data_IF_303986612190
#
_entry.id   IF_303986612190
#
_cell.length_a   1.000
_cell.length_b   1.000
_cell.length_c   1.000
_cell.angle_alpha   90.00
_cell.angle_beta   90.00
_cell.angle_gamma   90.00
#
_symmetry.space_group_name_H-M   'P 1'
#
loop_
_entity.id
_entity.type
_entity.pdbx_description
1 polymer ?
#
# COMPACT_ATOMS: atom_id res chain seq x y z
N UNK A 1 16.47 -18.05 -1.04
CA UNK A 1 17.80 -18.49 -0.65
C UNK A 1 18.90 -19.21 -1.07
N UNK A 2 18.43 -20.23 -1.54
CA UNK A 2 19.73 -21.60 -2.27
C UNK A 2 20.43 -20.30 -3.78
N UNK A 3 19.80 -20.41 -4.13
CA UNK A 3 19.81 -19.32 -5.67
C UNK A 3 20.36 -17.98 -5.50
N UNK A 4 19.81 -17.24 -4.96
CA UNK A 4 20.87 -15.84 -4.33
C UNK A 4 22.30 -16.19 -3.10
N UNK A 5 22.12 -17.32 -2.84
CA UNK A 5 23.22 -17.88 -1.81
C UNK A 5 24.14 -18.60 -3.17
N UNK A 6 24.08 -19.06 -3.47
CA UNK A 6 25.42 -19.41 -5.22
C UNK A 6 25.55 -18.66 -5.85
N UNK A 7 24.65 -17.19 -5.99
CA UNK A 7 25.15 -16.23 -6.76
C UNK A 7 26.34 -15.06 -6.08
N UNK A 8 25.60 -14.75 -4.97
CA UNK A 8 26.52 -14.28 -4.27
C UNK A 8 27.98 -14.71 -3.88
N UNK A 9 27.84 -15.78 -3.59
CA UNK A 9 28.84 -16.77 -2.76
C UNK A 9 30.20 -16.80 -4.10
N UNK A 10 29.75 -17.03 -5.69
CA UNK A 10 30.54 -17.57 -6.23
C UNK A 10 30.98 -15.90 -7.01
N UNK A 11 30.42 -15.14 -6.94
CA UNK A 11 30.70 -13.67 -7.61
C UNK A 11 31.54 -12.48 -6.35
N UNK A 12 31.22 -13.06 -5.33
CA UNK A 12 31.81 -12.16 -4.21
C UNK A 12 32.27 -12.23 -3.17
N UNK A 13 31.40 -13.90 -2.54
CA UNK A 13 32.30 -13.84 -1.56
C UNK A 13 33.07 -15.00 -0.69
N UNK A 14 33.67 -15.69 -2.06
CA UNK A 14 34.59 -17.14 -2.15
C UNK A 14 36.17 -16.41 -1.66
N UNK A 15 36.23 -14.77 -1.75
CA UNK A 15 37.69 -14.30 -1.59
C UNK A 15 37.75 -13.93 -0.44
N UNK A 16 36.58 -14.07 0.14
CA UNK A 16 36.66 -13.00 1.81
C UNK A 16 35.66 -14.28 2.54
N UNK A 17 37.06 -14.77 3.29
CA UNK A 17 36.63 -15.76 5.02
C UNK A 17 35.26 -16.19 4.83
N UNK A 18 33.76 -16.13 4.41
CA UNK A 18 32.60 -16.42 4.12
C UNK A 18 32.31 -17.88 3.70
N UNK A 19 31.92 -18.43 4.41
CA UNK A 19 31.59 -19.96 3.98
C UNK A 19 30.57 -19.75 3.04
N UNK A 20 30.20 -20.71 2.24
CA UNK A 20 28.99 -21.04 1.50
C UNK A 20 28.00 -21.41 2.22
N UNK A 21 27.51 -21.85 3.89
CA UNK A 21 26.87 -22.12 4.16
C UNK A 21 26.55 -20.93 5.23
N UNK A 22 27.36 -19.59 5.36
CA UNK A 22 27.25 -18.63 6.28
C UNK A 22 25.98 -17.64 4.71
N UNK A 23 26.40 -17.91 3.57
CA UNK A 23 25.92 -17.10 2.47
C UNK A 23 24.85 -17.87 2.59
N UNK A 24 24.71 -19.14 2.43
CA UNK A 24 23.05 -19.47 2.29
C UNK A 24 22.09 -19.05 3.41
N UNK A 25 22.58 -18.67 4.71
CA UNK A 25 21.78 -18.74 6.18
C UNK A 25 21.47 -16.56 6.12
N UNK A 26 22.48 -16.20 5.55
CA UNK A 26 22.07 -14.88 4.97
C UNK A 26 21.01 -13.88 4.45
N UNK A 27 21.54 -14.81 2.93
CA UNK A 27 20.45 -15.09 1.72
C UNK A 27 18.94 -15.55 2.49
N UNK A 28 18.90 -16.22 2.85
CA UNK A 28 17.42 -17.01 3.23
C UNK A 28 17.17 -15.95 4.47
N UNK A 29 17.54 -15.39 5.13
CA UNK A 29 17.07 -14.73 6.23
C UNK A 29 16.53 -13.20 5.42
N UNK A 30 17.81 -12.41 4.66
CA UNK A 30 17.20 -11.37 3.75
C UNK A 30 16.15 -11.62 3.10
N UNK A 31 15.64 -13.15 2.35
CA UNK A 31 14.61 -13.52 1.33
C UNK A 31 13.29 -13.39 2.12
N UNK A 32 13.16 -14.17 3.21
CA UNK A 32 12.42 -14.50 4.49
C UNK A 32 12.07 -13.08 5.12
N UNK A 33 12.62 -11.91 5.79
CA UNK A 33 12.37 -11.05 6.04
C UNK A 33 11.81 -9.72 4.89
N UNK A 34 11.61 -10.13 3.68
CA UNK A 34 11.84 -9.30 2.92
C UNK A 34 9.67 -9.37 2.95
N UNK A 35 9.49 -10.47 3.16
CA UNK A 35 8.19 -10.94 2.71
C UNK A 35 7.53 -9.94 4.07
N UNK A 36 7.89 -10.28 5.32
CA UNK A 36 7.35 -9.40 6.34
C UNK A 36 7.45 -7.82 6.23
N UNK A 37 8.68 -7.59 4.96
CA UNK A 37 8.41 -6.33 5.46
C UNK A 37 7.43 -5.36 3.95
N UNK A 38 7.14 -6.42 2.78
CA UNK A 38 6.20 -6.41 2.31
C UNK A 38 5.06 -6.45 3.02
N UNK A 39 4.80 -7.35 3.67
CA UNK A 39 3.48 -7.29 4.12
C UNK A 39 3.08 -5.97 5.69
N UNK A 40 4.42 -5.47 5.77
CA UNK A 40 4.17 -4.10 6.73
C UNK A 40 3.94 -2.86 5.41
N UNK A 41 3.87 -2.87 4.36
CA UNK A 41 3.61 -2.33 3.27
C UNK A 41 1.64 -2.40 2.97
N UNK A 42 1.49 -1.11 2.48
CA UNK A 42 -0.22 -1.26 1.83
C UNK A 42 -0.76 -1.99 0.42
N UNK A 43 0.02 -2.97 -0.54
CA UNK A 43 -0.30 -3.29 -1.48
C UNK A 43 -0.44 -5.10 -1.30
N UNK A 44 -0.34 -5.59 -0.19
CA UNK A 44 -0.17 -6.79 0.42
C UNK A 44 0.36 -7.83 -0.13
N UNK A 45 0.78 -8.95 0.10
CA UNK A 45 1.54 -9.67 0.22
C UNK A 45 1.13 -11.13 0.26
N UNK A 46 1.33 -12.47 -0.52
CA UNK A 46 0.41 -13.67 -0.22
C UNK A 46 1.74 -13.98 0.63
N UNK A 47 1.61 -13.75 2.20
CA UNK A 47 2.87 -14.38 3.11
C UNK A 47 2.58 -15.90 3.22
N UNK A 48 1.85 -16.25 3.34
CA UNK A 48 1.65 -17.48 3.87
C UNK A 48 1.67 -18.26 2.36
N UNK A 49 1.80 -17.97 1.31
CA UNK A 49 1.76 -18.68 -0.03
C UNK A 49 2.42 -20.32 0.09
N UNK A 50 2.28 -21.29 -0.23
CA UNK A 50 0.81 -21.70 -0.96
C UNK A 50 -0.08 -22.27 -0.19
N UNK A 51 0.07 -22.26 1.35
CA UNK A 51 -1.21 -22.60 2.11
C UNK A 51 -2.13 -21.19 2.32
N UNK A 52 -2.02 -20.02 1.87
CA UNK A 52 -3.51 -19.61 1.50
C UNK A 52 -2.72 -18.50 0.60
N UNK A 53 -4.34 -18.12 0.18
CA UNK A 53 -4.26 -16.68 -1.21
C UNK A 53 -4.56 -15.36 -0.06
N UNK A 54 -4.14 -15.43 0.67
CA UNK A 54 -4.69 -14.24 1.45
C UNK A 54 -3.43 -13.06 1.09
N UNK A 55 -4.00 -11.95 1.00
CA UNK A 55 -3.31 -11.19 0.85
C UNK A 55 -3.22 -10.36 2.07
N UNK A 56 -1.95 -10.23 2.69
CA UNK A 56 -1.74 -9.63 4.35
C UNK A 56 -1.25 -7.71 3.75
N UNK A 57 -1.41 -7.34 4.15
CA UNK A 57 -1.52 -5.76 4.50
C UNK A 57 -1.94 -5.07 5.58
N UNK A 58 -0.48 -4.93 6.29
CA UNK A 58 -0.52 -4.39 7.89
C UNK A 58 -0.93 -2.70 7.98
N UNK A 59 -0.07 -2.32 6.37
CA UNK A 59 -0.77 -0.65 6.10
C UNK A 59 0.18 -0.07 7.44
N UNK A 60 1.72 -0.16 7.71
CA UNK A 60 2.22 0.54 8.83
C UNK A 60 2.81 1.31 8.23
N UNK A 61 3.61 1.32 6.97
CA UNK A 61 4.82 1.75 6.00
C UNK A 61 4.31 1.99 5.05
N UNK A 62 4.61 3.37 4.56
CA UNK A 62 4.68 3.72 3.25
C UNK A 62 5.56 3.16 2.19
N UNK A 63 5.13 2.37 1.36
CA UNK A 63 6.37 1.86 0.15
C UNK A 63 7.32 2.69 0.16
N UNK A 64 7.87 3.67 -0.54
CA UNK A 64 8.59 4.74 -0.24
C UNK A 64 8.53 5.62 0.99
N UNK A 65 9.41 4.97 1.52
CA UNK A 65 9.81 6.03 3.39
C UNK A 65 10.92 6.17 3.24
N UNK A 66 11.68 7.60 3.09
CA UNK A 66 12.66 7.95 3.00
C UNK A 66 13.28 7.94 4.76
N UNK A 67 12.21 8.36 5.61
CA UNK A 67 12.47 8.10 7.33
C UNK A 67 13.08 6.86 7.48
N UNK A 68 12.19 6.27 7.09
CA UNK A 68 12.53 4.49 7.25
C UNK A 68 13.81 3.93 6.97
N UNK A 69 13.70 4.42 5.25
CA UNK A 69 15.00 3.72 4.31
C UNK A 69 16.41 4.23 4.66
N UNK A 70 16.39 5.64 4.40
CA UNK A 70 17.63 6.12 4.61
C UNK A 70 18.41 6.29 6.03
N UNK A 71 17.67 6.45 6.91
CA UNK A 71 18.69 5.94 8.16
C UNK A 71 19.46 4.37 8.36
N UNK A 72 18.75 3.71 8.06
CA UNK A 72 18.89 2.43 7.95
C UNK A 72 20.03 1.66 6.56
N UNK A 73 20.07 2.61 5.29
CA UNK A 73 21.14 3.15 4.78
C UNK A 73 22.58 3.11 5.20
N UNK A 74 22.12 4.65 5.68
CA UNK A 74 23.34 5.17 6.53
C UNK A 74 24.58 4.69 7.30
N UNK A 75 23.42 3.71 8.18
CA UNK A 75 24.29 2.95 9.61
C UNK A 75 24.90 1.75 8.78
N UNK A 76 24.16 1.29 7.93
CA UNK A 76 24.78 -0.11 7.10
C UNK A 76 25.68 0.28 5.93
N UNK A 77 26.05 1.66 5.93
CA UNK A 77 27.24 1.83 5.24
C UNK A 77 28.18 2.19 6.27
N UNK A 78 27.66 3.14 7.59
CA UNK A 78 28.62 3.19 8.41
C UNK A 78 29.12 2.16 9.52
N UNK A 79 28.64 1.04 9.38
CA UNK A 79 28.72 -0.68 9.69
C UNK A 79 29.96 -0.86 9.13
N UNK A 80 30.17 -0.93 7.67
CA UNK A 80 30.79 -1.15 6.44
C UNK A 80 32.16 -0.76 6.84
N UNK A 81 31.99 1.25 6.67
CA UNK A 81 33.27 2.08 6.74
C UNK A 81 33.99 2.26 7.71
N UNK A 82 33.33 1.55 8.97
CA UNK A 82 33.92 1.84 10.41
C UNK A 82 34.43 0.04 11.20
N UNK A 83 33.52 -0.23 10.17
CA UNK A 83 33.70 -2.05 10.43
C UNK A 83 33.82 -2.14 11.64
N UNK A 84 32.26 -1.64 12.11
CA UNK A 84 31.61 -1.97 13.87
C UNK A 84 30.40 -1.64 13.50
N UNK A 85 30.00 -3.07 13.84
CA UNK A 85 28.75 -3.88 14.01
C UNK A 85 27.78 -3.08 14.59
N UNK A 86 27.77 -2.27 15.68
CA UNK A 86 27.31 -1.13 16.82
C UNK A 86 26.27 -0.85 15.73
N UNK A 87 26.56 -0.31 14.85
CA UNK A 87 26.04 0.82 13.75
C UNK A 87 24.48 -0.37 13.01
N UNK A 88 25.04 -1.52 12.35
CA UNK A 88 23.99 -2.92 12.05
C UNK A 88 22.84 -2.96 13.44
N UNK A 89 23.70 -3.12 14.40
CA UNK A 89 22.30 -2.81 16.03
C UNK A 89 21.59 -1.93 15.94
N UNK A 90 22.25 -0.22 15.57
CA UNK A 90 21.17 0.44 16.07
C UNK A 90 20.14 0.71 14.77
N UNK A 91 20.64 0.02 13.33
CA UNK A 91 19.67 0.08 12.08
C UNK A 91 18.81 -1.08 12.03
N UNK A 92 18.78 -1.93 13.02
CA UNK A 92 17.45 -2.73 12.97
C UNK A 92 17.25 -2.49 14.32
N UNK A 93 17.38 -2.15 15.77
CA UNK A 93 16.54 -1.12 16.56
C UNK A 93 15.72 0.03 15.65
N UNK A 94 16.30 0.92 15.12
CA UNK A 94 15.30 1.75 13.66
C UNK A 94 14.51 1.17 13.27
N UNK A 95 14.38 -0.12 12.38
CA UNK A 95 13.59 -1.19 11.68
C UNK A 95 12.21 -0.86 13.15
N UNK A 96 12.62 -1.79 13.68
CA UNK A 96 11.78 -2.11 15.05
C UNK A 96 11.08 -0.94 15.48
N UNK A 97 11.99 0.36 16.14
CA UNK A 97 10.91 1.31 16.44
C UNK A 97 9.90 1.97 15.55
N UNK A 98 10.76 2.06 14.27
CA UNK A 98 9.65 2.62 13.07
C UNK A 98 8.62 1.72 12.64
N UNK A 99 8.61 0.48 12.47
CA UNK A 99 7.71 -0.60 12.46
C UNK A 99 6.80 -0.27 13.34
N UNK A 100 6.64 -0.31 14.73
CA UNK A 100 6.33 -0.01 15.72
C UNK A 100 5.51 1.10 15.93
N UNK A 101 6.16 2.35 15.78
CA UNK A 101 5.50 3.85 15.46
C UNK A 101 4.06 3.97 13.83
N UNK A 102 4.66 2.88 13.17
CA UNK A 102 3.37 2.33 12.20
C UNK A 102 2.08 1.76 12.92
N UNK A 103 2.84 1.06 13.50
CA UNK A 103 1.60 0.52 13.96
C UNK A 103 0.71 1.58 14.77
N UNK A 104 0.89 2.06 15.87
CA UNK A 104 0.13 2.74 16.87
C UNK A 104 -0.60 3.91 15.80
N UNK A 105 0.58 4.93 14.91
CA UNK A 105 -0.05 5.48 14.39
C UNK A 105 -1.36 5.31 13.53
N UNK A 106 -1.25 4.14 12.87
CA UNK A 106 -2.25 3.30 12.14
C UNK A 106 -3.50 3.55 13.35
N UNK A 107 -3.21 2.81 14.34
CA UNK A 107 -4.36 2.79 15.44
C UNK A 107 -5.22 4.02 15.64
N UNK A 108 -4.42 4.58 15.86
CA UNK A 108 -4.48 6.34 15.88
C UNK A 108 -5.57 6.89 15.06
N UNK A 109 -4.96 6.68 13.26
CA UNK A 109 -5.63 7.15 12.14
C UNK A 109 -7.44 6.54 12.15
N UNK A 110 -7.34 5.15 12.69
CA UNK A 110 -8.36 4.51 12.41
C UNK A 110 -9.60 4.76 13.74
N UNK A 111 -8.75 5.11 14.87
CA UNK A 111 -10.16 5.89 15.77
C UNK A 111 -10.38 7.07 15.66
N UNK A 112 -9.30 8.03 15.31
CA UNK A 112 -10.06 9.01 14.63
C UNK A 112 -11.07 9.17 13.47
N UNK A 113 -10.66 7.91 12.92
CA UNK A 113 -11.61 8.08 11.44
C UNK A 113 -13.01 7.13 12.01
N UNK A 114 -12.94 6.63 13.09
CA UNK A 114 -14.77 6.18 13.70
C UNK A 114 -15.45 7.02 14.27
N UNK A 115 -14.04 7.93 14.84
CA UNK A 115 -15.17 9.04 15.55
C UNK A 115 -15.92 9.98 14.65
N UNK A 116 -14.82 10.21 13.95
CA UNK A 116 -15.39 11.00 12.53
C UNK A 116 -17.01 10.86 11.59
N UNK A 117 -16.74 9.46 11.37
CA UNK A 117 -17.88 8.44 11.11
C UNK A 117 -19.08 8.40 11.81
N UNK A 118 -19.24 8.17 13.21
CA UNK A 118 -19.96 8.11 14.12
C UNK A 118 -20.37 10.19 14.75
N UNK A 119 -19.67 11.23 14.33
CA UNK A 119 -20.21 12.11 14.52
C UNK A 119 -21.03 12.36 13.16
N UNK A 120 -21.21 11.86 12.29
CA UNK A 120 -21.62 11.92 10.55
C UNK A 120 -22.75 11.15 10.75
N UNK A 121 -23.02 10.60 12.22
CA UNK A 121 -24.21 9.78 12.18
C UNK A 121 -24.19 8.09 11.23
N UNK A 122 -22.71 7.83 10.70
CA UNK A 122 -22.87 6.63 9.95
C UNK A 122 -22.53 5.48 10.70
N UNK A 123 -23.32 4.18 10.36
CA UNK A 123 -23.13 3.20 10.75
C UNK A 123 -22.21 2.19 9.65
N UNK A 124 -20.88 2.29 10.48
CA UNK A 124 -19.62 1.44 9.81
C UNK A 124 -19.36 0.19 9.86
N UNK A 125 -19.41 -0.47 8.59
CA UNK A 125 -19.47 -2.06 8.57
C UNK A 125 -17.64 -2.49 8.94
N UNK A 126 -16.81 -1.41 7.84
CA UNK A 126 -15.24 -1.55 8.46
C UNK A 126 -14.95 -0.19 7.81
N UNK A 127 -13.25 -0.07 8.23
CA UNK A 127 -12.79 0.38 8.60
C UNK A 127 -11.30 0.68 8.51
N UNK A 128 -10.45 1.21 7.74
CA UNK A 128 -8.78 0.69 7.15
C UNK A 128 -8.23 2.25 7.60
N UNK A 129 -7.05 2.32 7.98
CA UNK A 129 -5.98 3.52 7.19
C UNK A 129 -4.67 2.89 6.54
N UNK A 130 -4.13 3.50 6.08
CA UNK A 130 -3.18 3.92 5.09
C UNK A 130 -2.26 4.88 5.20
N UNK A 131 -0.67 4.69 5.59
CA UNK A 131 -0.08 5.93 5.29
C UNK A 131 0.23 6.46 4.23
N UNK A 132 0.40 7.90 3.81
CA UNK A 132 0.31 8.49 2.73
C UNK A 132 2.09 8.31 2.37
N UNK A 133 1.96 8.74 1.02
CA UNK A 133 3.49 8.85 0.59
C UNK A 133 4.25 9.49 1.37
N UNK A 134 5.30 8.78 1.55
CA UNK A 134 6.51 8.97 2.23
C UNK A 134 6.54 9.63 3.79
N UNK A 135 5.34 9.42 4.41
CA UNK A 135 5.74 9.67 6.05
C UNK A 135 4.48 8.58 6.49
N UNK A 136 4.91 8.46 7.67
CA UNK A 136 3.54 8.09 9.06
C UNK A 136 2.90 8.53 9.64
N UNK A 137 2.74 10.39 9.47
CA UNK A 137 2.46 10.90 9.88
C UNK A 137 0.61 11.75 9.42
N UNK A 138 0.31 11.56 8.31
CA UNK A 138 -0.69 11.59 7.28
C UNK A 138 -1.18 10.58 6.97
N UNK A 139 -2.49 10.07 6.90
CA UNK A 139 -3.20 8.90 7.19
C UNK A 139 -4.64 8.72 5.88
N UNK A 140 -4.65 8.08 4.93
CA UNK A 140 -5.59 7.89 4.33
C UNK A 140 -6.82 6.81 5.08
N UNK A 141 -7.78 7.46 5.48
CA UNK A 141 -8.57 6.78 6.13
C UNK A 141 -9.83 6.59 4.87
N UNK A 142 -10.34 5.13 5.25
CA UNK A 142 -11.38 4.17 4.24
C UNK A 142 -12.49 4.09 4.84
N UNK A 143 -13.17 4.69 5.46
CA UNK A 143 -14.46 3.52 5.67
C UNK A 143 -15.59 3.30 5.24
N UNK A 144 -16.47 2.15 5.51
CA UNK A 144 -17.58 1.44 4.43
C UNK A 144 -19.08 1.28 5.22
N UNK A 145 -19.61 2.12 4.71
CA UNK A 145 -21.44 1.54 4.86
C UNK A 145 -21.69 0.69 3.97
N UNK A 146 -23.10 0.77 4.18
CA UNK A 146 -24.10 -0.10 3.13
C UNK A 146 -23.66 0.26 1.84
N UNK A 147 -23.75 1.45 1.38
CA UNK A 147 -24.01 1.92 -0.10
C UNK A 147 -22.59 2.75 -0.48
N UNK A 148 -21.87 3.22 0.38
CA UNK A 148 -20.63 4.17 -0.35
C UNK A 148 -19.48 3.92 0.47
N UNK A 149 -18.13 4.54 -0.20
CA UNK A 149 -17.13 4.41 0.90
C UNK A 149 -17.12 6.13 1.32
N UNK A 150 -16.62 6.61 2.39
CA UNK A 150 -16.28 7.36 2.71
C UNK A 150 -14.25 7.61 3.10
N UNK A 151 -13.78 8.85 2.55
CA UNK A 151 -12.42 8.66 2.54
C UNK A 151 -12.26 9.61 2.81
N UNK A 152 -11.26 10.36 3.90
CA UNK A 152 -10.60 11.42 4.80
C UNK A 152 -9.44 11.27 4.82
N UNK A 153 -8.25 12.68 5.31
CA UNK A 153 -6.67 12.24 5.33
C UNK A 153 -7.16 12.47 7.13
N UNK A 154 -6.58 11.58 7.73
CA UNK A 154 -5.96 12.11 9.35
C UNK A 154 -4.42 12.37 9.43
N UNK A 155 -4.52 13.54 9.76
CA UNK A 155 -3.05 13.78 10.43
C UNK A 155 -2.93 13.05 11.71
N UNK A 156 -1.60 12.23 12.27
CA UNK A 156 -1.58 11.84 13.40
C UNK A 156 -0.25 12.41 14.36
N UNK A 157 0.24 13.40 13.87
CA UNK A 157 1.41 13.58 14.39
C UNK A 157 0.76 14.66 16.13
N UNK A 158 1.68 15.59 16.55
CA UNK A 158 1.43 15.99 18.11
C UNK A 158 0.24 16.42 17.95
N UNK A 159 -0.42 17.25 17.36
CA UNK A 159 -1.56 17.60 17.08
C UNK A 159 -2.12 17.13 15.71
N UNK A 160 -3.94 16.21 16.26
CA UNK A 160 -4.60 15.61 15.44
C UNK A 160 -5.01 16.58 14.18
N UNK A 161 -5.42 16.42 13.09
CA UNK A 161 -6.12 17.09 11.96
C UNK A 161 -7.06 16.43 11.21
N UNK A 162 -8.09 16.80 10.91
CA UNK A 162 -9.31 15.54 10.62
C UNK A 162 -9.23 16.76 8.40
N UNK A 163 -8.57 16.28 7.52
CA UNK A 163 -8.77 16.89 5.97
C UNK A 163 -9.80 15.66 5.78
N UNK A 164 -10.92 16.61 5.44
CA UNK A 164 -12.23 16.36 4.80
C UNK A 164 -12.08 15.81 3.45
N UNK A 165 -12.58 15.02 2.70
CA UNK A 165 -12.48 13.94 1.65
C UNK A 165 -13.58 14.06 1.30
N UNK A 166 -13.63 12.90 0.23
CA UNK A 166 -15.01 12.33 -0.80
C UNK A 166 -15.76 11.38 -0.08
N UNK A 167 -17.11 11.23 -0.68
CA UNK A 167 -18.03 10.25 -0.36
C UNK A 167 -18.01 9.76 -1.70
N UNK A 168 -17.94 8.72 -1.82
CA UNK A 168 -18.01 7.50 -3.58
C UNK A 168 -18.88 6.32 -3.43
N UNK A 169 -19.67 6.28 -4.08
CA UNK A 169 -20.82 4.92 -4.01
C UNK A 169 -19.48 3.87 -4.67
N UNK A 170 -20.23 2.67 -3.87
CA UNK A 170 -19.94 1.17 -3.91
C UNK A 170 -20.43 0.85 -5.51
N UNK A 171 -19.21 0.05 -6.00
CA UNK A 171 -19.38 -0.33 -7.29
C UNK A 171 -20.19 -1.47 -7.41
N UNK A 172 -21.56 -1.67 -8.22
CA UNK A 172 -22.44 -2.48 -8.95
C UNK A 172 -22.01 -3.13 -10.55
N UNK A 173 -21.95 -4.07 -10.87
CA UNK A 173 -21.34 -4.06 -11.94
C UNK A 173 -22.58 -4.36 -13.18
N UNK A 174 -24.08 -4.92 -11.92
CA UNK A 174 -24.86 -4.87 -12.59
C UNK A 174 -25.30 -3.63 -13.16
N UNK A 175 -25.50 -2.40 -12.22
CA UNK A 175 -25.86 -1.34 -12.52
C UNK A 175 -25.14 -0.11 -13.29
N UNK A 176 -23.53 -0.48 -13.09
CA UNK A 176 -22.48 0.06 -13.77
C UNK A 176 -22.50 -0.51 -15.48
N UNK A 177 -22.86 -1.51 -15.42
CA UNK A 177 -22.54 -1.99 -17.09
C UNK A 177 -23.46 -3.00 -17.19
N UNK A 178 -25.06 -2.69 -17.52
CA UNK A 178 -25.89 -3.37 -17.75
C UNK A 178 -25.67 -4.19 -19.08
N UNK A 179 -25.09 -3.68 -19.85
CA UNK A 179 -24.68 -4.45 -21.38
C UNK A 179 -23.64 -5.69 -21.24
N UNK A 180 -22.81 -5.61 -20.23
CA UNK A 180 -21.87 -6.70 -19.98
C UNK A 180 -22.35 -7.82 -19.95
N UNK A 181 -21.95 -8.78 -21.00
CA UNK A 181 -22.09 -10.41 -20.75
C UNK A 181 -21.33 -10.77 -19.19
N UNK A 182 -21.96 -11.38 -18.68
CA UNK A 182 -21.57 -11.91 -17.58
C UNK A 182 -20.68 -13.15 -17.94
N UNK A 183 -20.46 -13.68 -18.73
CA UNK A 183 -19.88 -14.79 -19.49
C UNK A 183 -18.42 -14.40 -20.05
N UNK A 184 -18.41 -12.94 -20.34
CA UNK A 184 -17.40 -12.42 -21.41
C UNK A 184 -15.92 -12.50 -20.44
N UNK A 185 -15.02 -12.19 -21.43
CA UNK A 185 -13.70 -11.71 -20.71
C UNK A 185 -13.50 -10.59 -19.31
N UNK A 186 -14.37 -9.41 -20.51
CA UNK A 186 -14.45 -8.34 -19.24
C UNK A 186 -14.63 -9.00 -18.26
N UNK A 187 -15.75 -9.00 -18.09
CA UNK A 187 -16.54 -9.86 -16.21
C UNK A 187 -15.99 -10.12 -15.75
N UNK A 188 -15.01 -11.41 -16.03
CA UNK A 188 -14.00 -12.35 -15.63
C UNK A 188 -12.59 -11.14 -14.80
N UNK A 189 -12.09 -10.11 -16.12
CA UNK A 189 -11.21 -9.27 -15.47
C UNK A 189 -11.75 -8.39 -14.57
N UNK A 190 -12.78 -7.52 -14.49
CA UNK A 190 -13.56 -7.02 -13.45
C UNK A 190 -13.62 -7.82 -12.16
N UNK A 191 -13.76 -9.24 -12.00
CA UNK A 191 -13.98 -9.95 -10.93
C UNK A 191 -12.46 -10.07 -10.26
N UNK A 192 -11.62 -10.21 -11.15
CA UNK A 192 -10.33 -10.23 -11.06
C UNK A 192 -9.40 -8.79 -10.11
N UNK A 193 -9.91 -8.10 -10.83
CA UNK A 193 -9.89 -6.65 -10.90
C UNK A 193 -10.41 -6.56 -9.00
N UNK A 194 -11.38 -6.48 -8.98
CA UNK A 194 -11.88 -6.57 -7.19
C UNK A 194 -11.38 -7.25 -5.97
N UNK A 195 -10.91 -8.45 -6.60
CA UNK A 195 -10.07 -9.54 -6.16
C UNK A 195 -8.81 -8.48 -6.05
N UNK A 196 -8.07 -8.07 -6.65
CA UNK A 196 -6.82 -7.52 -6.63
C UNK A 196 -7.14 -6.39 -5.66
N UNK A 197 -8.27 -5.48 -5.64
CA UNK A 197 -8.63 -4.56 -4.90
C UNK A 197 -8.99 -4.30 -3.45
N UNK A 198 -9.17 -5.91 -3.36
CA UNK A 198 -9.74 -6.04 -1.93
C UNK A 198 -11.13 -6.03 -1.74
N UNK A 199 -11.91 -5.62 -3.15
CA UNK A 199 -13.53 -5.00 -3.09
C UNK A 199 -13.37 -3.29 -3.24
N UNK A 200 -12.34 -2.83 -3.06
CA UNK A 200 -12.25 -1.33 -2.73
C UNK A 200 -12.33 -0.11 -4.18
N UNK A 201 -13.07 -0.60 -5.04
CA UNK A 201 -13.29 -0.55 -6.19
C UNK A 201 -14.72 0.40 -6.44
N UNK A 202 -14.78 1.43 -7.31
CA UNK A 202 -15.37 2.64 -7.83
C UNK A 202 -15.32 3.16 -9.00
N UNK A 203 -16.76 3.33 -9.33
CA UNK A 203 -16.77 4.34 -10.74
C UNK A 203 -15.84 5.13 -10.61
N UNK A 204 -15.48 5.90 -12.22
CA UNK A 204 -14.21 7.26 -12.49
C UNK A 204 -15.20 8.10 -12.63
N UNK A 205 -15.41 9.13 -12.15
CA UNK A 205 -15.80 10.25 -12.13
C UNK A 205 -15.84 10.84 -13.41
N UNK A 206 -14.79 10.76 -14.06
CA UNK A 206 -14.21 11.12 -15.05
C UNK A 206 -14.44 10.75 -16.63
N UNK A 207 -14.51 9.26 -16.34
CA UNK A 207 -15.05 7.92 -17.25
C UNK A 207 -15.83 7.28 -16.99
N UNK A 208 -17.07 7.34 -17.60
CA UNK A 208 -18.50 5.92 -17.14
C UNK A 208 -18.06 4.36 -17.49
N UNK A 209 -16.99 4.30 -18.60
CA UNK A 209 -16.43 2.98 -18.53
C UNK A 209 -15.30 2.64 -17.90
N UNK A 210 -14.79 3.23 -16.65
CA UNK A 210 -13.60 3.17 -15.84
C UNK A 210 -14.20 2.80 -14.41
N UNK A 211 -13.34 1.85 -14.31
CA UNK A 211 -13.33 1.41 -12.91
C UNK A 211 -11.94 1.74 -11.79
N UNK A 212 -12.00 2.46 -11.11
CA UNK A 212 -10.80 2.53 -9.69
C UNK A 212 -10.26 1.84 -9.35
N UNK A 213 -9.30 1.85 -8.41
CA UNK A 213 -9.25 1.56 -7.43
C UNK A 213 -9.01 2.22 -6.16
N UNK A 214 -9.74 2.87 -5.29
CA UNK A 214 -10.09 3.88 -4.54
C UNK A 214 -8.60 3.79 -3.35
N UNK A 215 -8.39 3.11 -2.97
CA UNK A 215 -7.04 2.81 -1.50
C UNK A 215 -6.06 3.67 -1.95
N UNK A 216 -5.34 4.01 -3.12
CA UNK A 216 -4.67 4.81 -3.56
C UNK A 216 -4.73 5.49 -4.50
N UNK A 217 -4.75 7.05 -3.96
CA UNK A 217 -4.45 8.48 -4.43
C UNK A 217 -3.19 9.36 -4.34
N UNK A 218 -3.30 10.26 -5.14
CA UNK A 218 -2.05 11.41 -4.67
C UNK A 218 -1.82 11.99 -3.16
N UNK A 219 -2.60 12.43 -3.15
CA UNK A 219 -3.12 13.17 -1.93
C UNK A 219 -4.37 11.96 -0.64
N UNK A 220 -4.24 11.78 0.38
CA UNK A 220 -4.60 10.88 0.84
C UNK A 220 -6.28 11.03 1.14
N UNK A 221 -6.84 12.08 1.08
CA UNK A 221 -8.33 12.21 0.98
C UNK A 221 -8.92 12.53 -0.02
N UNK A 222 -8.01 12.69 -1.00
CA UNK A 222 -8.84 12.32 -2.65
C UNK A 222 -9.14 10.83 -3.19
N UNK A 223 -10.56 10.57 -3.94
CA UNK A 223 -10.71 8.97 -4.77
C UNK A 223 -10.61 9.01 -5.69
N UNK A 224 -9.55 9.61 -6.45
CA UNK A 224 -9.45 9.68 -7.70
C UNK A 224 -8.22 7.95 -7.57
N UNK A 225 -8.65 6.69 -7.95
CA UNK A 225 -7.62 5.93 -8.22
C UNK A 225 -6.06 6.08 -9.11
N UNK A 226 -5.16 5.69 -8.31
CA UNK A 226 -3.72 5.69 -9.28
C UNK A 226 -3.95 4.75 -10.31
N UNK A 227 -4.47 4.32 -10.58
CA UNK A 227 -4.75 2.78 -11.64
C UNK A 227 -6.20 2.13 -11.34
N UNK A 228 -6.76 1.40 -12.48
CA UNK A 228 -8.30 1.08 -13.03
C UNK A 228 -7.84 0.29 -14.13
N UNK A 229 -9.28 0.08 -14.20
CA UNK A 229 -9.23 -0.70 -16.05
C UNK A 229 -10.56 0.03 -16.43
N UNK A 230 -10.37 -0.33 -17.43
CA UNK A 230 -11.47 0.22 -18.58
C UNK A 230 -11.92 -0.82 -19.70
N UNK A 231 -13.43 -0.42 -19.66
CA UNK A 231 -14.15 -1.46 -20.43
C UNK A 231 -14.79 -0.85 -21.50
N UNK A 232 -14.26 -1.94 -22.96
CA UNK A 232 -15.12 -1.42 -24.30
C UNK A 232 -16.44 -2.05 -24.29
N UNK A 233 -17.55 -1.25 -24.69
CA UNK A 233 -18.66 -1.93 -24.82
C UNK A 233 -18.93 -2.62 -26.14
N UNK A 234 -18.16 -1.77 -27.16
CA UNK A 234 -17.80 -2.21 -27.99
C UNK A 234 -16.97 -3.78 -28.70
N UNK A 235 -16.58 -4.13 -27.56
CA UNK A 235 -15.59 -5.11 -27.78
C UNK A 235 -15.85 -6.79 -27.65
N UNK A 236 -15.84 -7.32 -28.06
CA UNK A 236 -16.24 -9.34 -28.39
C UNK A 236 -15.75 -9.62 -26.96
N UNK A 237 -17.10 -10.67 -26.93
CA UNK A 237 -16.66 -11.55 -25.78
C UNK A 237 -15.39 -12.45 -25.14
N UNK A 238 -14.23 -12.10 -25.59
CA UNK A 238 -12.89 -12.52 -25.82
C UNK A 238 -12.15 -11.31 -25.44
N UNK A 239 -12.38 -10.41 -25.57
CA UNK A 239 -11.58 -9.06 -25.04
C UNK A 239 -11.02 -8.60 -24.01
N UNK A 240 -9.84 -8.63 -23.51
CA UNK A 240 -9.21 -7.79 -22.17
C UNK A 240 -9.82 -6.31 -21.65
N UNK A 241 -10.05 -6.38 -20.74
CA UNK A 241 -10.05 -5.07 -20.45
C UNK A 241 -8.76 -4.02 -20.81
N UNK A 242 -8.86 -2.72 -20.80
CA UNK A 242 -7.45 -2.03 -20.88
C UNK A 242 -7.53 -1.26 -19.29
N UNK A 243 -5.65 -1.75 -19.03
CA UNK A 243 -5.48 -1.16 -17.91
C UNK A 243 -5.39 0.56 -17.62
N UNK A 244 -5.67 1.06 -17.24
CA UNK A 244 -5.40 2.58 -16.63
C UNK A 244 -4.38 2.60 -15.33
N UNK A 245 -3.69 3.88 -15.82
CA UNK A 245 -2.80 4.42 -14.92
C UNK A 245 -2.97 6.29 -14.85
N UNK A 246 -3.52 6.76 -13.33
CA UNK A 246 -3.01 8.17 -13.26
C UNK A 246 -2.44 8.21 -12.23
N UNK A 247 -1.16 7.85 -12.15
CA UNK A 247 0.26 8.14 -11.34
C UNK A 247 0.45 9.52 -11.72
N UNK A 248 0.01 9.99 -12.49
CA UNK A 248 0.22 11.65 -13.47
C UNK A 248 0.39 12.74 -12.03
N UNK A 249 1.35 13.47 -11.70
CA UNK A 249 0.93 14.53 -10.37
C UNK A 249 2.33 15.23 -11.21
N UNK A 250 1.35 16.67 -10.74
CA UNK A 250 2.56 17.93 -10.37
C UNK A 250 2.98 18.25 -9.43
N UNK A 251 3.89 19.54 -9.46
CA UNK A 251 4.02 19.88 -8.30
C UNK A 251 3.63 20.22 -6.89
N UNK A 252 2.70 20.82 -7.72
CA UNK A 252 0.76 21.34 -6.70
C UNK A 252 0.54 20.44 -5.77
N UNK A 253 0.23 19.34 -6.64
CA UNK A 253 -0.29 18.09 -5.56
C UNK A 253 1.16 17.52 -4.28
N UNK A 254 2.06 17.62 -4.75
CA UNK A 254 3.34 17.22 -3.78
C UNK A 254 3.67 18.17 -2.61
N UNK A 255 3.68 19.61 -3.11
CA UNK A 255 3.16 20.99 -2.17
C UNK A 255 2.13 20.06 -0.90
N UNK A 256 0.33 20.49 -1.62
CA UNK A 256 -0.05 20.05 -0.89
C UNK A 256 -0.25 18.85 0.25
N UNK A 257 0.34 17.45 -0.35
CA UNK A 257 1.05 16.60 0.93
C UNK A 257 1.79 17.29 1.59
N UNK A 258 2.65 18.30 1.20
CA UNK A 258 3.77 18.60 2.12
C UNK A 258 3.27 19.26 3.61
N UNK A 259 2.16 20.25 2.83
CA UNK A 259 1.38 21.32 3.57
C UNK A 259 0.70 20.37 4.57
N UNK A 260 -0.01 19.74 4.44
CA UNK A 260 -0.71 18.16 5.39
C UNK A 260 0.05 17.39 6.04
N UNK A 261 0.92 17.33 6.14
CA UNK A 261 2.41 16.78 6.67
C UNK A 261 2.86 18.03 7.55
N UNK A 262 3.11 19.37 7.41
CA UNK A 262 3.55 19.96 7.82
C UNK A 262 2.46 20.98 9.08
N UNK A 263 1.62 21.55 8.53
CA UNK A 263 0.81 21.84 9.28
C UNK A 263 -0.53 20.89 10.34
#
# INVERSE_FOLDING_TARGET
GLICALFFYYLFLQKKDISFKQAYIYSTLGYATHGLLDACTTYGTQLFWPFTNDRIAWNTISIIDPLFTLPILFLILFAIIKNNKKYSYIALSWVLIYSSLGFIQKDRAIEIGKKLAQSRGHEVINIEAKPSFANIIVWKTIYTTQTHYYIDAVRTGLNTRIIEGVKIKKFNINKSFPWLNKKSQQAKDVERFRWFSNGYIAMSQNNPNQIIDIRYSMLPNEGHGLWGIELNPDAGNKAHIKRISNRRSDMSTYIKLWNMIME
#
